data_IF_833466635887
#
_entry.id   IF_833466635887
#
_cell.length_a   1.000
_cell.length_b   1.000
_cell.length_c   1.000
_cell.angle_alpha   90.00
_cell.angle_beta   90.00
_cell.angle_gamma   90.00
#
_symmetry.space_group_name_H-M   'P 1'
#
loop_
_entity.id
_entity.type
_entity.pdbx_description
1 polymer ?
#
# COMPACT_ATOMS: atom_id res chain seq x y z
N UNK A 1 -7.90 13.87 14.54
CA UNK A 1 -7.10 13.51 13.71
C UNK A 1 -6.02 14.68 13.81
N UNK A 2 -4.42 14.49 13.81
CA UNK A 2 -3.56 15.28 13.98
C UNK A 2 -3.87 15.91 12.49
N UNK A 3 -3.18 17.40 12.72
CA UNK A 3 -3.21 17.92 11.24
C UNK A 3 -1.45 17.68 10.46
N UNK A 4 -1.67 17.39 8.98
CA UNK A 4 -0.56 17.21 8.40
C UNK A 4 0.61 17.94 8.65
N UNK A 5 0.21 19.18 8.90
CA UNK A 5 1.09 20.64 9.22
C UNK A 5 2.05 19.94 10.78
N UNK A 6 0.97 19.51 11.53
CA UNK A 6 1.42 18.58 12.75
C UNK A 6 2.36 18.10 12.71
N UNK A 7 1.75 17.03 11.91
CA UNK A 7 2.83 15.59 11.45
C UNK A 7 3.70 15.78 10.45
N UNK A 8 4.00 16.46 10.04
CA UNK A 8 5.21 17.43 9.43
C UNK A 8 6.39 17.90 10.21
N UNK A 9 5.94 18.56 11.12
CA UNK A 9 6.63 19.00 12.36
C UNK A 9 7.17 17.87 13.31
N UNK A 10 6.36 16.85 13.50
CA UNK A 10 7.17 15.80 14.23
C UNK A 10 7.91 15.40 13.65
N UNK A 11 8.00 15.00 12.14
CA UNK A 11 8.81 14.38 11.49
C UNK A 11 10.20 14.72 11.16
N UNK A 12 9.64 16.50 11.02
CA UNK A 12 11.46 17.16 10.98
C UNK A 12 11.96 17.43 12.28
N UNK A 13 11.42 17.08 13.45
CA UNK A 13 11.88 16.95 14.84
C UNK A 13 13.15 16.39 14.79
N UNK A 14 15.02 16.68 15.07
CA UNK A 14 16.03 16.45 14.87
C UNK A 14 15.75 14.45 15.94
N UNK A 15 16.16 13.48 14.95
CA UNK A 15 16.08 12.50 15.61
C UNK A 15 16.79 11.79 16.76
N UNK A 16 18.06 12.43 17.10
CA UNK A 16 19.18 12.43 18.11
C UNK A 16 18.58 13.38 19.04
N UNK A 17 18.25 14.23 18.99
CA UNK A 17 17.29 15.56 20.06
C UNK A 17 15.78 14.61 20.51
N UNK A 18 15.16 13.82 19.66
CA UNK A 18 14.40 13.28 20.14
C UNK A 18 14.76 11.66 21.26
N UNK A 19 16.02 10.97 20.17
CA UNK A 19 16.11 9.65 21.17
C UNK A 19 17.06 10.55 22.48
N UNK A 20 17.86 11.86 22.40
CA UNK A 20 18.32 11.85 23.94
C UNK A 20 17.03 12.73 25.04
N UNK A 21 15.99 12.97 24.54
CA UNK A 21 14.63 13.04 25.49
C UNK A 21 13.83 11.71 25.76
N UNK A 22 14.38 11.00 25.27
CA UNK A 22 13.72 9.37 25.32
C UNK A 22 14.19 8.46 26.01
N UNK A 23 15.45 9.37 26.92
CA UNK A 23 17.07 8.87 27.46
C UNK A 23 18.37 7.67 26.97
N UNK A 24 17.99 7.96 25.70
CA UNK A 24 18.97 7.54 24.55
C UNK A 24 20.20 8.41 24.92
N UNK A 25 21.56 8.18 25.15
CA UNK A 25 22.83 8.42 24.62
C UNK A 25 23.35 8.40 23.72
N UNK A 26 23.18 9.37 23.10
CA UNK A 26 23.76 9.79 21.61
C UNK A 26 25.21 9.90 21.63
N UNK A 27 25.95 9.51 20.80
CA UNK A 27 27.45 8.93 20.86
C UNK A 27 27.80 9.24 19.32
N UNK A 28 28.28 10.82 18.36
CA UNK A 28 28.96 9.88 17.00
C UNK A 28 27.74 9.35 16.75
N UNK A 29 26.72 9.91 16.45
CA UNK A 29 25.49 9.18 15.87
C UNK A 29 24.72 8.31 16.12
N UNK A 30 25.30 7.37 17.18
CA UNK A 30 25.13 6.25 17.56
C UNK A 30 24.70 6.14 19.10
N UNK A 31 23.77 5.40 19.37
CA UNK A 31 23.37 4.44 20.88
C UNK A 31 23.51 3.18 21.01
N UNK A 32 23.15 2.84 22.06
CA UNK A 32 22.66 1.43 22.76
C UNK A 32 21.37 0.97 22.17
N UNK A 33 21.19 0.09 21.41
CA UNK A 33 19.38 -0.12 20.86
C UNK A 33 18.84 -0.25 22.39
N UNK A 34 17.26 0.44 22.50
CA UNK A 34 15.99 0.11 23.72
C UNK A 34 15.64 -1.31 23.47
N UNK A 35 15.58 -1.79 21.98
CA UNK A 35 14.85 -2.85 21.64
C UNK A 35 15.49 -4.44 21.94
N UNK A 36 16.73 -4.40 22.25
CA UNK A 36 16.72 -5.42 22.39
C UNK A 36 18.30 -5.73 23.78
N UNK A 37 18.62 -6.25 24.50
CA UNK A 37 19.60 -6.62 25.07
C UNK A 37 21.10 -6.47 24.44
N UNK A 38 21.54 -4.74 24.44
CA UNK A 38 22.91 -4.50 23.61
C UNK A 38 23.56 -3.30 24.80
N UNK A 39 25.23 -4.60 24.66
CA UNK A 39 26.40 -3.86 25.37
C UNK A 39 27.21 -2.98 24.36
N UNK A 40 26.89 -2.98 22.60
CA UNK A 40 28.14 -2.31 21.85
C UNK A 40 26.47 -1.27 20.74
N UNK A 41 27.22 -0.15 21.14
CA UNK A 41 25.89 1.36 20.07
C UNK A 41 25.97 0.51 18.82
N UNK A 42 25.12 -0.40 18.66
CA UNK A 42 24.29 -0.98 17.62
C UNK A 42 23.26 -0.10 16.62
N UNK A 43 22.81 0.97 17.51
CA UNK A 43 21.55 1.14 16.91
C UNK A 43 22.19 3.13 16.09
N UNK A 44 22.28 3.06 14.80
CA UNK A 44 23.25 4.70 14.27
C UNK A 44 21.61 5.23 13.76
N UNK A 45 21.98 6.46 14.13
CA UNK A 45 21.24 7.96 13.51
C UNK A 45 21.64 8.33 12.28
N UNK A 46 20.56 8.53 11.52
CA UNK A 46 20.90 9.44 10.20
C UNK A 46 20.20 10.45 10.51
N UNK A 47 21.22 11.80 10.44
CA UNK A 47 20.69 13.35 10.55
C UNK A 47 20.04 13.65 9.32
N UNK A 48 21.14 13.29 8.16
CA UNK A 48 20.30 13.49 6.56
C UNK A 48 19.07 13.33 6.18
N UNK A 49 18.22 11.98 6.61
CA UNK A 49 17.09 10.91 6.72
C UNK A 49 16.44 11.28 7.92
N UNK A 50 16.90 11.53 8.78
CA UNK A 50 15.92 11.82 9.79
C UNK A 50 15.88 10.85 10.67
N UNK A 51 16.18 9.44 10.92
CA UNK A 51 15.67 8.15 10.57
C UNK A 51 16.84 7.27 11.48
N UNK A 52 16.19 6.54 12.59
CA UNK A 52 17.18 5.57 13.01
C UNK A 52 17.47 4.28 12.29
N UNK A 53 18.40 3.27 12.57
CA UNK A 53 18.55 2.32 12.54
C UNK A 53 19.41 0.88 13.78
N UNK A 54 18.82 0.14 13.86
CA UNK A 54 19.53 -0.91 14.42
C UNK A 54 20.17 -1.53 13.92
N UNK A 55 21.27 -2.29 13.45
CA UNK A 55 22.04 -3.23 12.87
C UNK A 55 21.87 -4.46 13.12
N UNK A 56 21.36 -4.46 14.35
CA UNK A 56 21.68 -5.92 15.40
C UNK A 56 20.16 -6.86 15.09
N UNK A 57 18.93 -6.10 15.86
CA UNK A 57 17.63 -6.16 15.59
C UNK A 57 16.48 -5.67 14.56
N UNK A 58 17.47 -5.40 13.56
CA UNK A 58 16.89 -4.76 12.06
C UNK A 58 15.76 -3.10 12.97
N UNK A 59 15.60 -3.02 14.22
CA UNK A 59 14.48 -1.59 14.54
C UNK A 59 14.92 -1.06 13.60
N UNK A 60 14.03 0.06 12.76
CA UNK A 60 14.32 0.98 12.31
C UNK A 60 13.04 1.77 11.96
N UNK A 61 12.97 3.22 11.87
CA UNK A 61 11.80 4.35 12.04
C UNK A 61 12.70 5.80 11.68
N UNK A 62 11.57 6.73 12.03
CA UNK A 62 11.29 8.05 11.97
C UNK A 62 11.37 8.34 13.00
N UNK A 63 11.50 9.93 13.97
CA UNK A 63 11.17 10.04 15.28
C UNK A 63 10.11 9.59 15.93
N UNK A 64 8.36 9.56 15.25
CA UNK A 64 7.28 9.15 15.04
C UNK A 64 7.58 7.25 15.81
N UNK A 65 8.21 7.03 14.93
CA UNK A 65 8.20 5.57 15.17
C UNK A 65 9.23 5.34 16.09
N UNK A 66 10.20 5.94 16.49
CA UNK A 66 11.08 5.71 18.08
C UNK A 66 10.36 5.92 19.24
N UNK A 67 9.56 6.66 19.10
CA UNK A 67 8.60 7.21 20.47
C UNK A 67 8.02 6.24 20.28
N UNK A 68 6.99 5.47 19.31
CA UNK A 68 6.08 4.12 19.71
C UNK A 68 6.47 3.50 20.23
N UNK A 69 7.74 3.06 19.81
CA UNK A 69 8.48 1.75 20.11
C UNK A 69 9.25 1.72 21.76
N UNK A 70 9.41 2.96 21.84
CA UNK A 70 10.72 3.09 22.99
C UNK A 70 9.83 3.41 24.30
N UNK A 71 8.80 3.75 24.19
CA UNK A 71 7.67 3.96 25.05
C UNK A 71 6.38 2.97 24.94
N UNK A 72 5.87 2.45 24.31
CA UNK A 72 5.10 1.26 23.93
C UNK A 72 4.16 1.78 23.95
N UNK A 73 3.92 3.31 23.42
CA UNK A 73 2.65 3.99 23.17
C UNK A 73 2.37 3.84 21.34
N UNK A 74 0.88 4.13 21.21
CA UNK A 74 0.10 4.23 20.13
C UNK A 74 0.02 5.44 19.24
N UNK A 75 -0.27 5.62 18.14
CA UNK A 75 0.84 6.49 16.82
C UNK A 75 0.32 8.32 18.20
N UNK A 76 -1.24 8.30 18.20
CA UNK A 76 -1.52 9.55 18.48
C UNK A 76 -1.03 9.42 20.43
N UNK A 77 -0.66 8.36 21.10
CA UNK A 77 -0.05 9.24 22.17
C UNK A 77 1.32 9.65 22.12
N UNK A 78 2.39 8.89 20.94
CA UNK A 78 3.17 9.01 20.94
C UNK A 78 3.60 10.84 19.92
N UNK A 79 2.41 10.84 19.24
CA UNK A 79 2.25 12.39 18.92
C UNK A 79 2.02 13.38 19.95
N UNK A 80 1.26 13.24 21.32
CA UNK A 80 0.95 13.76 22.14
C UNK A 80 2.31 13.90 23.03
N UNK A 81 3.40 13.15 22.96
CA UNK A 81 4.69 12.79 23.73
C UNK A 81 5.68 13.83 22.83
N UNK A 82 5.24 13.56 21.80
CA UNK A 82 6.12 14.41 21.14
C UNK A 82 5.73 16.47 21.25
N UNK A 83 4.48 16.89 21.10
CA UNK A 83 4.09 18.18 21.38
C UNK A 83 4.58 18.25 22.59
N UNK A 84 4.36 17.73 23.47
CA UNK A 84 4.83 17.76 25.15
C UNK A 84 5.78 18.07 25.56
N UNK A 85 6.94 17.53 24.61
CA UNK A 85 8.41 17.48 24.68
C UNK A 85 8.96 18.64 23.97
N UNK A 86 7.88 19.31 23.06
CA UNK A 86 8.76 20.01 22.29
C UNK A 86 7.85 21.48 22.13
N UNK A 87 7.29 21.59 23.34
CA UNK A 87 6.26 22.85 23.74
C UNK A 87 5.45 23.24 22.19
N UNK A 88 4.67 22.41 21.44
CA UNK A 88 4.05 22.13 19.94
C UNK A 88 2.44 22.38 20.90
N UNK A 89 2.14 23.65 20.54
CA UNK A 89 0.78 23.59 21.05
C UNK A 89 -0.17 22.62 20.34
N UNK A 90 -0.35 21.53 20.48
CA UNK A 90 -1.81 20.48 19.72
C UNK A 90 -2.87 21.59 20.09
N UNK A 91 -3.68 22.51 19.15
CA UNK A 91 -4.75 22.33 19.02
C UNK A 91 -5.59 21.32 18.98
N UNK A 92 -6.27 21.00 20.16
CA UNK A 92 -7.03 19.86 20.03
C UNK A 92 -7.90 20.20 18.96
N UNK A 93 -8.23 18.97 18.21
CA UNK A 93 -9.03 19.22 16.85
C UNK A 93 -10.06 18.92 17.87
N UNK A 94 -10.94 20.37 17.51
CA UNK A 94 -12.54 19.92 18.20
C UNK A 94 -12.96 19.60 16.17
N UNK A 95 -13.60 18.07 16.25
CA UNK A 95 -14.18 18.07 15.46
C UNK A 95 -15.00 19.32 14.70
N UNK A 96 -14.52 20.05 13.52
CA UNK A 96 -15.39 20.79 12.60
C UNK A 96 -16.83 20.76 13.17
N UNK A 97 -17.33 21.18 12.97
CA UNK A 97 -18.82 20.54 13.07
C UNK A 97 -18.79 21.22 11.54
N UNK A 98 -19.80 19.88 10.44
CA UNK A 98 -19.85 19.68 9.73
C UNK A 98 -20.25 20.83 8.37
N UNK A 99 -20.37 22.41 9.08
CA UNK A 99 -20.96 23.80 8.69
C UNK A 99 -19.76 23.96 7.47
N UNK A 100 -18.05 23.54 7.69
CA UNK A 100 -17.31 24.38 6.52
C UNK A 100 -16.69 22.85 5.32
N UNK A 101 -17.24 21.85 5.51
CA UNK A 101 -17.19 20.63 4.56
C UNK A 101 -18.11 20.68 3.93
N UNK A 102 -18.16 21.86 2.62
CA UNK A 102 -19.27 21.53 1.27
C UNK A 102 -19.26 20.03 1.44
N UNK A 103 -20.36 19.06 1.43
CA UNK A 103 -20.50 18.14 1.36
C UNK A 103 -19.47 17.72 0.30
N UNK A 104 -18.83 16.46 0.42
CA UNK A 104 -17.65 15.50 -0.66
C UNK A 104 -18.84 15.03 -1.59
N UNK A 105 -18.63 16.13 -3.12
CA UNK A 105 -19.69 15.54 -3.76
C UNK A 105 -19.89 13.57 -3.73
N UNK A 106 -21.05 13.55 -3.62
CA UNK A 106 -21.06 11.81 -4.13
C UNK A 106 -20.22 11.42 -5.49
N UNK A 107 -19.85 10.11 -5.31
CA UNK A 107 -19.31 9.92 -6.49
C UNK A 107 -20.43 9.47 -7.48
N UNK A 108 -20.85 10.03 -8.87
CA UNK A 108 -21.40 9.93 -9.73
C UNK A 108 -21.16 8.91 -11.01
N UNK A 109 -21.82 8.22 -10.15
CA UNK A 109 -22.03 6.89 -11.09
C UNK A 109 -22.75 7.19 -12.72
N UNK A 110 -23.54 7.94 -12.47
CA UNK A 110 -24.27 8.18 -13.97
C UNK A 110 -23.35 8.56 -15.12
N UNK A 111 -22.26 9.12 -15.01
CA UNK A 111 -20.98 9.57 -15.48
C UNK A 111 -19.92 8.17 -15.83
N UNK A 112 -20.40 7.22 -15.81
CA UNK A 112 -19.95 5.83 -15.79
C UNK A 112 -20.51 4.76 -16.12
N UNK A 113 -21.80 5.10 -16.37
CA UNK A 113 -22.70 3.70 -16.74
C UNK A 113 -22.79 3.41 -18.14
N UNK A 114 -22.48 3.92 -18.74
CA UNK A 114 -22.16 3.45 -20.44
C UNK A 114 -21.19 2.22 -20.46
N UNK A 115 -20.07 3.06 -19.71
CA UNK A 115 -18.51 2.59 -20.16
C UNK A 115 -18.84 1.12 -19.55
N UNK A 116 -19.69 0.79 -18.67
CA UNK A 116 -19.59 -0.47 -18.00
C UNK A 116 -20.70 -1.48 -18.23
N UNK A 117 -21.61 -1.37 -19.01
CA UNK A 117 -22.72 -1.72 -19.86
C UNK A 117 -22.07 -2.47 -20.84
N UNK A 118 -21.37 -1.29 -21.77
CA UNK A 118 -20.42 -1.64 -22.83
C UNK A 118 -18.36 -1.75 -22.46
N UNK A 119 -17.88 -2.19 -21.61
CA UNK A 119 -17.04 -2.49 -21.42
C UNK A 119 -16.06 -2.85 -22.31
N UNK A 120 -14.97 -1.94 -22.88
CA UNK A 120 -14.03 -2.31 -24.22
C UNK A 120 -12.79 -2.31 -23.71
N UNK A 121 -11.76 -3.29 -23.63
CA UNK A 121 -9.99 -3.54 -23.76
C UNK A 121 -9.11 -3.16 -24.55
N UNK A 122 -8.19 -2.70 -24.16
CA UNK A 122 -7.63 -1.96 -24.83
C UNK A 122 -6.39 -3.14 -25.64
N UNK A 123 -5.56 -3.34 -26.32
CA UNK A 123 -4.75 -4.41 -26.62
C UNK A 123 -4.07 -4.73 -25.33
N UNK A 124 -3.43 -3.75 -24.78
CA UNK A 124 -2.45 -3.90 -23.62
C UNK A 124 -3.49 -4.49 -22.05
N UNK A 125 -4.69 -4.26 -22.64
CA UNK A 125 -5.30 -4.39 -21.11
C UNK A 125 -5.58 -5.82 -21.44
N UNK A 126 -5.81 -6.05 -22.65
CA UNK A 126 -6.34 -7.38 -22.93
C UNK A 126 -5.40 -8.50 -22.94
N UNK A 127 -3.69 -8.00 -23.19
CA UNK A 127 -2.78 -8.65 -23.04
C UNK A 127 -2.48 -8.99 -21.55
N UNK A 128 -2.74 -8.36 -20.59
CA UNK A 128 -2.74 -7.74 -19.37
C UNK A 128 -3.61 -9.04 -18.63
N UNK A 129 -4.87 -8.80 -19.19
CA UNK A 129 -5.54 -9.68 -18.42
C UNK A 129 -5.62 -11.56 -19.00
N UNK A 130 -5.42 -11.63 -20.17
CA UNK A 130 -5.90 -13.00 -20.55
C UNK A 130 -4.24 -13.71 -21.27
N UNK A 131 -2.74 -12.91 -21.43
CA UNK A 131 -1.74 -13.69 -21.49
C UNK A 131 -0.56 -13.66 -20.05
N UNK A 132 -0.72 -12.34 -19.56
CA UNK A 132 0.22 -12.28 -18.43
C UNK A 132 -0.40 -12.73 -17.02
N UNK A 133 -2.03 -12.40 -17.13
CA UNK A 133 -2.47 -13.20 -15.93
C UNK A 133 -3.46 -14.27 -16.09
N UNK A 134 -3.94 -14.91 -17.69
CA UNK A 134 -4.56 -16.19 -18.07
C UNK A 134 -6.07 -15.98 -17.64
N UNK A 135 -6.74 -14.76 -17.10
CA UNK A 135 -8.16 -14.94 -16.89
C UNK A 135 -9.05 -15.82 -17.67
N UNK A 136 -10.52 -16.14 -17.22
CA UNK A 136 -11.08 -16.88 -18.03
C UNK A 136 -11.97 -15.41 -18.56
N UNK A 137 -12.01 -15.42 -19.50
CA UNK A 137 -12.70 -14.15 -20.23
C UNK A 137 -14.08 -14.20 -20.11
N UNK A 138 -14.92 -15.21 -19.34
CA UNK A 138 -16.02 -14.86 -18.72
C UNK A 138 -15.97 -14.17 -17.32
N UNK A 139 -15.27 -14.30 -16.42
CA UNK A 139 -14.63 -13.88 -15.40
C UNK A 139 -14.38 -11.87 -15.52
N UNK A 140 -13.72 -12.02 -16.77
CA UNK A 140 -13.11 -10.44 -17.07
C UNK A 140 -14.60 -9.77 -18.09
N UNK A 141 -15.13 -10.16 -18.36
CA UNK A 141 -17.17 -10.05 -18.60
C UNK A 141 -18.05 -9.72 -17.20
N UNK A 142 -17.78 -11.03 -16.73
CA UNK A 142 -18.46 -10.41 -14.91
C UNK A 142 -17.92 -9.39 -13.82
N UNK A 143 -16.83 -9.36 -14.15
CA UNK A 143 -16.54 -7.71 -13.03
C UNK A 143 -16.14 -7.03 -14.15
N UNK A 144 -17.27 -6.58 -15.31
CA UNK A 144 -17.14 -5.31 -16.15
C UNK A 144 -15.65 -4.52 -16.49
N UNK A 145 -14.56 -5.65 -16.29
CA UNK A 145 -13.42 -4.85 -16.50
C UNK A 145 -12.95 -3.80 -17.76
N UNK A 146 -13.24 -2.88 -17.48
CA UNK A 146 -12.59 -1.54 -18.98
C UNK A 146 -11.09 -0.93 -18.90
N UNK A 147 -10.89 -0.89 -19.96
CA UNK A 147 -9.75 0.25 -19.98
C UNK A 147 -10.02 1.41 -20.85
N UNK A 148 -9.24 2.03 -20.77
CA UNK A 148 -8.95 3.91 -21.25
C UNK A 148 -7.78 4.03 -20.92
N UNK A 149 -7.16 4.97 -22.50
CA UNK A 149 -5.91 5.95 -22.55
C UNK A 149 -6.02 6.91 -22.24
N UNK A 150 -5.31 7.69 -21.25
CA UNK A 150 -5.54 9.07 -20.82
C UNK A 150 -4.69 10.03 -21.83
N UNK A 151 -4.90 11.92 -21.80
CA UNK A 151 -4.33 12.57 -22.74
C UNK A 151 -3.06 12.12 -22.69
N UNK A 152 -1.77 12.00 -21.69
CA UNK A 152 -0.77 11.22 -21.35
C UNK A 152 -0.21 10.04 -22.28
N UNK A 153 -0.74 9.46 -22.98
CA UNK A 153 -0.42 8.27 -23.45
C UNK A 153 -0.38 6.85 -22.30
N UNK A 154 -0.97 7.01 -20.85
CA UNK A 154 -0.69 6.18 -20.06
C UNK A 154 -1.96 5.09 -20.10
N UNK A 155 -1.56 3.83 -20.23
CA UNK A 155 -3.18 2.45 -20.31
C UNK A 155 -3.16 2.98 -18.74
N UNK A 156 -4.59 2.63 -18.64
CA UNK A 156 -5.62 2.77 -17.30
C UNK A 156 -6.35 1.42 -17.81
N UNK A 157 -6.21 0.23 -16.45
CA UNK A 157 -7.50 -0.67 -16.97
C UNK A 157 -8.55 0.18 -15.81
N UNK A 158 -9.79 0.06 -15.95
CA UNK A 158 -10.91 0.37 -14.91
C UNK A 158 -11.15 -0.97 -14.25
N UNK A 159 -11.46 -0.86 -12.77
CA UNK A 159 -12.27 -1.81 -11.63
C UNK A 159 -13.24 -1.37 -11.23
N UNK A 160 -14.64 -1.74 -11.63
CA UNK A 160 -15.44 -0.90 -11.05
C UNK A 160 -15.70 -1.44 -9.83
N UNK A 161 -16.08 -1.12 -8.57
CA UNK A 161 -17.36 -1.46 -7.74
C UNK A 161 -18.73 -1.35 -7.40
N UNK A 162 -18.86 -2.46 -7.10
CA UNK A 162 -20.26 -2.17 -6.95
C UNK A 162 -20.86 -3.07 -5.34
N UNK A 163 -21.89 -2.15 -5.12
CA UNK A 163 -22.29 -2.95 -4.01
C UNK A 163 -23.37 -4.23 -4.27
N UNK A 164 -23.91 -5.12 -2.87
CA UNK A 164 -24.68 -6.18 -3.11
C UNK A 164 -26.03 -5.86 -4.34
N UNK A 165 -26.80 -4.78 -4.58
CA UNK A 165 -27.28 -4.61 -4.81
C UNK A 165 -27.28 -4.25 -6.64
N UNK A 166 -25.65 -4.37 -6.96
CA UNK A 166 -25.03 -4.15 -8.43
C UNK A 166 -24.79 -2.35 -8.51
N UNK A 167 -25.39 -1.74 -7.40
CA UNK A 167 -25.13 -0.51 -8.00
C UNK A 167 -23.51 -0.42 -8.09
N UNK A 168 -22.95 0.71 -9.01
CA UNK A 168 -21.83 1.58 -8.94
C UNK A 168 -21.09 2.54 -8.01
N UNK A 169 -20.63 2.09 -7.06
CA UNK A 169 -19.88 3.37 -6.21
C UNK A 169 -18.78 3.17 -5.74
N UNK A 170 -17.76 3.25 -6.92
CA UNK A 170 -16.54 3.51 -7.24
C UNK A 170 -15.82 3.01 -8.32
N UNK A 171 -14.54 3.39 -8.69
CA UNK A 171 -13.49 2.56 -9.54
C UNK A 171 -12.10 2.70 -9.50
N UNK A 172 -12.08 2.09 -9.33
CA UNK A 172 -10.24 1.97 -9.13
C UNK A 172 -9.06 1.81 -10.47
N UNK A 173 -9.14 2.52 -11.06
CA UNK A 173 -8.36 2.54 -12.17
C UNK A 173 -6.89 2.33 -11.87
N UNK A 174 -6.36 0.62 -12.31
CA UNK A 174 -4.71 0.49 -12.39
C UNK A 174 -4.04 0.69 -13.62
N UNK A 175 -2.89 1.56 -13.25
CA UNK A 175 -1.84 1.76 -14.57
C UNK A 175 -1.18 0.39 -14.99
N UNK A 176 -1.22 0.26 -16.34
CA UNK A 176 -0.79 -0.56 -16.92
C UNK A 176 0.63 -0.87 -17.46
N UNK A 177 0.83 0.63 -17.22
CA UNK A 177 2.43 0.80 -17.61
C UNK A 177 3.20 1.39 -16.25
N UNK A 178 2.71 1.67 -15.04
CA UNK A 178 3.44 1.02 -13.60
C UNK A 178 4.61 0.34 -13.49
N UNK A 179 5.64 0.28 -13.79
CA UNK A 179 6.90 -0.59 -13.60
C UNK A 179 6.88 -0.69 -12.31
N UNK A 180 7.17 -1.69 -11.61
CA UNK A 180 7.96 -1.29 -10.09
C UNK A 180 9.32 -1.28 -10.55
N UNK A 181 9.79 -0.13 -9.92
CA UNK A 181 11.26 0.11 -9.73
C UNK A 181 11.82 -1.09 -9.59
N UNK A 182 12.68 -1.64 -10.06
CA UNK A 182 13.62 -3.15 -10.43
C UNK A 182 14.59 -2.71 -9.39
N UNK A 183 14.15 -3.15 -7.91
CA UNK A 183 15.26 -3.39 -7.19
C UNK A 183 16.20 -3.96 -7.77
N UNK A 184 16.51 -4.43 -8.41
CA UNK A 184 17.41 -5.00 -9.50
C UNK A 184 18.64 -3.90 -10.48
N UNK A 185 18.15 -2.47 -9.94
CA UNK A 185 19.40 -1.40 -10.58
C UNK A 185 20.21 -1.66 -9.45
N UNK A 186 19.68 -1.39 -8.26
CA UNK A 186 20.66 -1.11 -6.56
C UNK A 186 21.38 -2.02 -6.98
N UNK A 187 21.56 -3.21 -6.94
CA UNK A 187 22.78 -4.19 -7.33
C UNK A 187 23.78 -4.17 -7.97
N UNK A 188 23.09 -4.36 -9.08
CA UNK A 188 23.96 -4.11 -10.19
C UNK A 188 25.45 -2.93 -10.20
N UNK A 189 24.52 -1.80 -9.80
CA UNK A 189 25.00 -0.15 -9.31
C UNK A 189 26.01 -0.26 -7.88
N UNK A 190 25.39 -1.30 -7.19
CA UNK A 190 26.18 -1.39 -6.16
C UNK A 190 27.31 -2.29 -6.49
N UNK A 191 27.62 -2.79 -7.19
CA UNK A 191 28.60 -3.82 -7.84
C UNK A 191 29.53 -3.22 -8.49
N UNK A 192 28.87 -2.41 -9.56
CA UNK A 192 30.08 -1.43 -10.66
C UNK A 192 30.52 -0.43 -9.97
N UNK A 193 29.97 0.14 -8.62
CA UNK A 193 30.83 1.63 -7.90
C UNK A 193 32.15 1.11 -6.94
N UNK A 194 31.69 -0.34 -6.73
CA UNK A 194 32.72 -0.66 -5.87
C UNK A 194 33.84 -1.44 -6.28
N UNK A 195 33.53 -1.61 -7.74
CA UNK A 195 34.86 -2.14 -8.71
C UNK A 195 35.68 -0.80 -9.44
N UNK A 196 34.57 0.32 -9.37
CA UNK A 196 35.01 1.57 -10.15
C UNK A 196 35.60 2.81 -9.15
N UNK A 197 35.25 2.39 -7.62
CA UNK A 197 36.22 2.88 -6.49
C UNK A 197 37.63 2.68 -6.28
N UNK A 198 38.00 1.36 -6.62
CA UNK A 198 39.00 0.81 -6.68
C UNK A 198 39.84 1.57 -7.75
N UNK A 199 39.56 1.59 -8.51
CA UNK A 199 40.33 2.58 -9.63
C UNK A 199 40.88 4.28 -10.06
N UNK A 200 39.74 4.26 -9.24
CA UNK A 200 39.92 6.45 -9.28
C UNK A 200 40.68 6.80 -8.22
N UNK A 201 41.12 6.40 -7.09
CA UNK A 201 41.81 6.47 -6.02
C UNK A 201 42.94 7.29 -6.35
N UNK A 202 43.27 7.04 -7.62
CA UNK A 202 44.78 8.01 -8.23
C UNK A 202 44.69 9.13 -9.26
N UNK A 203 43.42 9.13 -10.06
CA UNK A 203 43.10 10.22 -10.84
C UNK A 203 42.10 11.76 -9.99
N UNK A 204 42.24 12.13 -9.25
CA UNK A 204 41.04 12.94 -8.80
C UNK A 204 41.83 14.01 -7.82
N UNK A 205 43.07 14.54 -8.27
CA UNK A 205 43.19 16.11 -7.33
C UNK A 205 43.12 17.13 -8.17
N UNK A 206 42.89 17.04 -10.15
CA UNK A 206 42.49 18.40 -10.67
C UNK A 206 41.52 18.81 -11.40
N UNK A 207 40.53 18.25 -11.15
CA UNK A 207 39.27 18.68 -12.20
C UNK A 207 37.99 18.99 -11.62
N UNK A 208 38.34 19.59 -10.22
CA UNK A 208 36.84 19.79 -8.93
C UNK A 208 36.58 21.11 -9.45
N UNK A 209 37.10 22.42 -10.39
CA UNK A 209 35.98 23.36 -10.39
C UNK A 209 35.56 23.81 -11.49
N UNK A 210 35.06 23.40 -12.16
CA UNK A 210 34.44 23.17 -13.83
C UNK A 210 33.18 23.02 -13.88
N UNK A 211 32.74 22.27 -13.04
CA UNK A 211 31.84 21.09 -13.08
C UNK A 211 30.30 21.18 -12.31
N UNK A 212 30.46 22.23 -11.30
CA UNK A 212 29.80 22.82 -10.27
C UNK A 212 28.19 23.54 -10.90
N UNK A 213 28.94 24.06 -11.88
CA UNK A 213 27.91 24.96 -12.61
C UNK A 213 26.82 24.39 -13.82
N UNK A 214 27.50 23.56 -14.75
CA UNK A 214 26.76 22.79 -15.45
C UNK A 214 25.56 21.77 -14.98
N UNK A 215 25.84 21.45 -13.61
CA UNK A 215 25.10 20.06 -12.89
C UNK A 215 23.92 20.84 -12.35
N UNK A 216 23.81 22.41 -12.03
CA UNK A 216 22.52 22.55 -11.48
C UNK A 216 21.90 23.56 -12.64
N UNK A 217 21.62 23.86 -13.62
CA UNK A 217 21.03 24.06 -14.76
C UNK A 217 20.52 22.46 -15.27
N UNK A 218 20.82 21.30 -14.84
CA UNK A 218 20.42 19.86 -15.83
C UNK A 218 19.61 19.50 -13.98
N UNK A 219 19.83 19.75 -13.33
CA UNK A 219 19.13 19.18 -12.17
C UNK A 219 17.65 19.78 -12.13
N UNK A 220 17.71 21.08 -12.47
CA UNK A 220 16.40 22.17 -12.82
C UNK A 220 15.28 21.65 -13.81
N UNK A 221 15.79 20.72 -14.79
CA UNK A 221 14.86 20.22 -16.21
C UNK A 221 14.51 19.17 -15.68
N UNK A 222 15.23 18.16 -15.05
CA UNK A 222 14.73 16.78 -14.55
C UNK A 222 13.66 16.76 -13.23
N UNK A 223 13.49 17.60 -12.80
CA UNK A 223 12.44 17.94 -11.32
C UNK A 223 11.21 18.25 -12.16
N UNK A 224 11.02 18.71 -13.38
CA UNK A 224 9.56 18.42 -14.10
C UNK A 224 9.26 17.43 -14.65
N UNK A 225 9.62 16.81 -14.92
CA UNK A 225 9.37 15.22 -16.48
C UNK A 225 9.03 13.96 -15.27
N UNK A 226 9.51 13.61 -13.66
CA UNK A 226 9.57 13.03 -13.27
C UNK A 226 8.79 12.63 -12.07
N UNK A 227 7.01 13.10 -12.30
CA UNK A 227 6.27 12.92 -11.81
C UNK A 227 5.72 11.69 -11.65
N UNK A 228 6.22 10.12 -11.16
CA UNK A 228 5.84 8.86 -11.31
C UNK A 228 4.22 8.86 -11.03
N UNK A 229 3.97 8.61 -12.52
CA UNK A 229 2.44 8.31 -12.48
C UNK A 229 1.91 7.27 -11.53
N UNK A 230 1.14 7.32 -10.78
CA UNK A 230 0.82 6.24 -9.77
C UNK A 230 0.33 5.26 -9.95
N UNK A 231 0.32 4.10 -9.48
CA UNK A 231 0.15 2.98 -10.12
C UNK A 231 -1.75 2.31 -9.60
N UNK A 232 -2.05 3.66 -8.44
CA UNK A 232 -3.85 3.73 -8.70
C UNK A 232 -4.25 4.97 -8.60
N UNK A 233 -5.05 5.18 -9.53
CA UNK A 233 -5.96 6.36 -9.43
C UNK A 233 -7.82 5.89 -9.16
N UNK A 234 -8.18 6.92 -8.08
CA UNK A 234 -9.47 6.94 -8.36
C UNK A 234 -10.51 8.03 -8.47
N UNK A 235 -11.45 7.80 -9.36
CA UNK A 235 -12.37 8.98 -9.17
C UNK A 235 -12.77 9.62 -7.87
N UNK A 236 -12.89 11.32 -7.80
CA UNK A 236 -13.54 11.41 -6.82
C UNK A 236 -14.88 11.00 -6.45
N UNK A 237 -14.78 10.70 -4.68
CA UNK A 237 -16.01 9.95 -4.16
C UNK A 237 -16.10 8.52 -4.37
N UNK A 238 -15.40 8.23 -4.93
CA UNK A 238 -15.47 6.60 -5.60
C UNK A 238 -14.87 6.15 -3.94
N UNK A 239 -15.95 5.10 -3.45
CA UNK A 239 -16.12 3.75 -2.28
C UNK A 239 -15.64 2.53 -2.50
N UNK A 240 -13.92 2.95 -2.81
CA UNK A 240 -13.58 0.91 -3.06
C UNK A 240 -13.34 0.28 -1.82
N UNK A 241 -14.70 -0.55 -1.21
CA UNK A 241 -14.51 -1.14 -0.18
C UNK A 241 -14.57 -2.52 -0.66
N UNK A 242 -14.89 -3.40 -0.18
CA UNK A 242 -15.25 -5.14 -0.49
C UNK A 242 -15.26 -4.77 -1.91
N UNK A 243 -14.80 -5.37 -2.77
CA UNK A 243 -14.61 -5.76 -4.34
C UNK A 243 -15.57 -7.34 -4.32
N UNK A 244 -16.10 -7.08 -6.14
CA UNK A 244 -17.35 -7.80 -6.19
C UNK A 244 -18.63 -8.64 -4.89
N UNK A 245 -18.96 -7.96 -4.33
CA UNK A 245 -20.01 -8.05 -3.62
C UNK A 245 -21.24 -8.33 -4.30
N UNK A 246 -21.54 -8.36 -5.46
CA UNK A 246 -22.50 -9.05 -6.35
C UNK A 246 -22.95 -10.63 -6.48
N UNK A 247 -21.75 -11.22 -6.23
CA UNK A 247 -20.64 -12.57 -6.06
C UNK A 247 -21.87 -13.00 -5.36
N UNK A 248 -22.38 -12.24 -3.78
CA UNK A 248 -23.01 -12.88 -2.65
C UNK A 248 -24.30 -13.34 -2.93
N UNK A 249 -25.31 -12.69 -3.99
CA UNK A 249 -26.43 -13.16 -4.73
C UNK A 249 -26.36 -14.15 -5.52
N UNK A 250 -25.07 -15.16 -5.21
CA UNK A 250 -25.17 -16.24 -6.13
C UNK A 250 -24.46 -17.51 -5.75
N UNK A 251 -24.49 -17.27 -4.67
CA UNK A 251 -23.83 -18.27 -3.52
C UNK A 251 -25.06 -19.37 -3.04
N UNK A 252 -24.58 -20.42 -3.54
CA UNK A 252 -25.53 -21.51 -2.60
C UNK A 252 -25.61 -21.98 -1.74
N UNK A 253 -26.34 -22.31 -0.90
CA UNK A 253 -26.37 -22.96 0.55
C UNK A 253 -25.21 -23.55 0.49
N UNK A 254 -24.46 -23.55 1.95
CA UNK A 254 -22.96 -24.82 1.81
C UNK A 254 -21.80 -24.34 0.97
N UNK A 255 -22.28 -23.18 -0.12
CA UNK A 255 -21.33 -23.04 -0.88
C UNK A 255 -19.75 -21.88 -0.33
N UNK A 256 -18.45 -22.24 -0.07
CA UNK A 256 -17.72 -21.47 0.12
C UNK A 256 -17.51 -20.33 -0.32
N UNK A 257 -17.06 -19.08 0.47
CA UNK A 257 -16.85 -17.92 -0.13
C UNK A 257 -15.65 -17.68 -0.07
N UNK A 258 -14.67 -17.13 -0.87
CA UNK A 258 -13.30 -16.43 -0.44
C UNK A 258 -13.28 -15.19 -0.91
N UNK A 259 -12.12 -14.97 0.37
CA UNK A 259 -11.67 -13.38 0.64
C UNK A 259 -10.16 -13.81 0.55
N UNK A 260 -9.97 -12.10 -0.55
CA UNK A 260 -8.75 -12.37 -1.06
C UNK A 260 -7.89 -10.59 -0.75
N UNK A 261 -6.91 -10.68 -1.02
CA UNK A 261 -6.17 -9.31 -0.85
C UNK A 261 -6.31 -8.76 -2.26
N UNK A 262 -6.58 -7.77 -2.14
CA UNK A 262 -7.03 -6.69 -3.78
C UNK A 262 -7.75 -7.62 -4.64
N UNK A 263 -8.29 -7.21 -5.85
CA UNK A 263 -9.03 -7.36 -6.77
C UNK A 263 -8.15 -8.69 -7.91
N UNK A 264 -6.88 -8.41 -7.90
CA UNK A 264 -6.06 -9.37 -9.12
C UNK A 264 -6.20 -11.03 -8.68
N UNK A 265 -6.90 -10.93 -6.98
CA UNK A 265 -6.44 -12.71 -6.93
C UNK A 265 -7.92 -12.79 -6.47
N UNK A 266 -8.72 -11.93 -6.39
CA UNK A 266 -10.37 -12.64 -6.58
C UNK A 266 -10.69 -12.41 -8.18
N UNK A 267 -9.71 -12.54 -9.18
CA UNK A 267 -10.30 -12.17 -10.31
C UNK A 267 -9.45 -14.28 -10.56
N UNK A 268 -8.38 -14.39 -10.07
CA UNK A 268 -7.57 -15.67 -10.54
C UNK A 268 -8.45 -16.27 -9.62
N UNK A 269 -9.02 -16.45 -8.00
CA UNK A 269 -10.12 -17.13 -7.74
C UNK A 269 -11.20 -17.56 -8.18
N UNK A 270 -12.13 -16.58 -9.33
CA UNK A 270 -12.95 -16.80 -9.93
C UNK A 270 -12.66 -17.55 -10.86
N UNK A 271 -11.66 -17.00 -11.79
CA UNK A 271 -11.01 -18.23 -13.24
C UNK A 271 -10.45 -19.35 -12.55
N UNK A 272 -10.48 -19.88 -11.34
CA UNK A 272 -10.33 -20.84 -10.49
C UNK A 272 -11.66 -21.93 -10.46
N UNK A 273 -13.27 -21.42 -10.71
CA UNK A 273 -14.03 -21.57 -10.47
C UNK A 273 -14.61 -21.45 -8.96
N UNK A 274 -14.30 -20.14 -8.23
CA UNK A 274 -14.57 -20.05 -6.85
C UNK A 274 -15.15 -18.91 -7.42
N UNK A 275 -15.91 -18.88 -5.67
CA UNK A 275 -16.31 -17.44 -5.60
C UNK A 275 -15.55 -16.76 -4.63
N UNK A 276 -15.61 -15.35 -4.70
CA UNK A 276 -14.48 -15.08 -4.14
C UNK A 276 -15.09 -13.35 -3.81
N UNK A 277 -14.54 -12.36 -3.15
CA UNK A 277 -14.56 -10.96 -2.72
C UNK A 277 -13.30 -10.71 -2.30
N UNK A 278 -12.91 -9.30 -2.86
CA UNK A 278 -12.13 -8.73 -1.73
C UNK A 278 -12.04 -7.77 -1.49
N UNK A 279 -10.81 -7.88 -0.38
CA UNK A 279 -10.50 -6.36 0.60
C UNK A 279 -9.40 -5.68 -0.23
N UNK A 280 -9.52 -4.64 -0.57
CA UNK A 280 -8.49 -3.87 -1.47
C UNK A 280 -7.34 -3.38 -0.99
N UNK A 281 -7.33 -3.43 0.59
CA UNK A 281 -6.24 -3.59 1.37
C UNK A 281 -6.49 -3.58 2.83
N UNK A 282 -5.10 -4.27 3.68
CA UNK A 282 -5.34 -4.55 5.27
C UNK A 282 -5.69 -3.06 6.16
N UNK A 283 -4.91 -2.16 5.41
CA UNK A 283 -5.38 -0.81 6.12
C UNK A 283 -7.00 -0.31 6.01
N UNK A 284 -7.71 -0.77 4.53
CA UNK A 284 -9.16 -0.29 4.42
C UNK A 284 -10.15 -0.43 5.11
N UNK A 285 -9.50 -1.68 5.75
CA UNK A 285 -11.11 -2.41 6.54
C UNK A 285 -11.75 -1.80 7.24
N UNK A 286 -12.65 -0.87 6.83
CA UNK A 286 -13.53 -0.13 7.93
C UNK A 286 -14.47 -0.94 8.87
N UNK A 287 -14.84 -0.18 9.56
CA UNK A 287 -15.85 -0.59 10.77
C UNK A 287 -17.43 -1.12 10.00
N UNK A 288 -17.66 -0.71 9.03
CA UNK A 288 -18.71 -0.47 7.85
C UNK A 288 -18.81 -1.88 7.10
N UNK A 289 -17.31 -2.14 6.80
CA UNK A 289 -16.82 -3.68 5.88
C UNK A 289 -17.15 -4.70 7.06
N UNK A 290 -16.78 -4.40 8.24
CA UNK A 290 -16.62 -5.68 9.11
C UNK A 290 -17.76 -5.74 9.68
N UNK A 291 -19.03 -4.68 9.96
CA UNK A 291 -20.35 -4.69 10.04
C UNK A 291 -21.02 -5.62 8.36
N UNK A 292 -20.72 -5.39 7.52
CA UNK A 292 -21.03 -6.13 6.59
C UNK A 292 -20.70 -7.67 6.53
N UNK A 293 -19.75 -7.77 6.80
CA UNK A 293 -19.19 -9.31 6.21
C UNK A 293 -19.83 -9.96 7.74
N UNK A 294 -20.05 -9.38 8.86
CA UNK A 294 -20.77 -10.46 9.85
C UNK A 294 -22.24 -10.57 9.28
N UNK A 295 -22.68 -9.69 8.73
CA UNK A 295 -24.18 -9.66 7.95
C UNK A 295 -24.49 -10.56 7.24
N UNK A 296 -23.41 -10.61 6.11
CA UNK A 296 -23.08 -11.78 5.28
C UNK A 296 -23.28 -12.78 5.88
N UNK A 297 -21.89 -13.21 6.98
CA UNK A 297 -22.18 -14.49 7.14
C UNK A 297 -23.20 -14.68 8.04
N UNK A 298 -23.88 -14.44 8.73
CA UNK A 298 -25.27 -14.92 9.66
C UNK A 298 -26.34 -14.93 7.95
N UNK A 299 -26.19 -14.31 7.48
CA UNK A 299 -27.29 -14.20 6.43
C UNK A 299 -27.19 -15.99 5.36
N UNK A 300 -26.12 -15.68 4.94
CA UNK A 300 -25.55 -16.89 3.90
C UNK A 300 -24.92 -18.00 4.61
N UNK A 301 -25.52 -18.39 5.69
CA UNK A 301 -24.68 -19.35 6.27
C UNK A 301 -23.48 -20.29 5.54
N UNK A 302 -22.53 -19.69 4.96
CA UNK A 302 -21.45 -20.18 4.32
C UNK A 302 -19.97 -19.77 4.81
N UNK A 303 -18.99 -21.03 4.44
CA UNK A 303 -18.09 -21.09 5.06
C UNK A 303 -17.42 -19.59 4.75
N UNK A 304 -16.52 -19.09 4.74
CA UNK A 304 -15.41 -18.27 4.55
C UNK A 304 -14.30 -18.61 4.89
N UNK A 305 -13.29 -18.43 3.68
CA UNK A 305 -11.90 -18.95 3.36
C UNK A 305 -11.25 -18.09 2.77
N UNK A 306 -9.65 -18.37 2.77
CA UNK A 306 -8.70 -17.43 2.59
C UNK A 306 -7.46 -18.04 2.46
N UNK A 307 -6.70 -17.44 1.46
CA UNK A 307 -4.93 -17.99 1.03
C UNK A 307 -4.79 -16.49 1.48
N UNK A 308 -4.49 -16.55 2.50
CA UNK A 308 -3.21 -14.64 2.74
C UNK A 308 -2.33 -14.83 2.20
N UNK A 309 -1.68 -13.81 1.44
CA UNK A 309 -0.46 -13.53 1.01
C UNK A 309 0.81 -13.65 1.40
N UNK A 310 1.86 -14.75 1.22
CA UNK A 310 3.20 -15.00 2.00
C UNK A 310 3.63 -13.53 2.74
N UNK A 311 3.40 -12.81 3.02
CA UNK A 311 3.70 -11.11 3.66
C UNK A 311 2.98 -11.16 4.93
N UNK A 312 4.09 -9.93 5.77
CA UNK A 312 3.40 -9.89 7.30
C UNK A 312 2.32 -8.74 6.66
N UNK A 313 1.69 -7.95 5.64
CA UNK A 313 0.09 -7.80 5.77
C UNK A 313 -0.80 -8.51 5.40
N UNK A 314 -0.47 -9.32 4.63
CA UNK A 314 -1.67 -10.45 4.08
C UNK A 314 -1.92 -11.37 5.56
N UNK A 315 -1.04 -11.45 6.07
CA UNK A 315 -1.17 -11.94 7.35
C UNK A 315 -1.47 -12.04 8.70
N UNK A 316 -1.80 -10.19 8.27
CA UNK A 316 -2.07 -9.42 9.67
C UNK A 316 -3.84 -9.28 9.06
N UNK A 317 -3.74 -9.36 7.92
CA UNK A 317 -5.48 -9.13 7.12
C UNK A 317 -6.22 -10.19 7.38
N UNK A 318 -5.55 -11.65 7.25
CA UNK A 318 -6.55 -12.97 7.95
C UNK A 318 -6.59 -12.65 9.62
N UNK A 319 -5.83 -12.22 10.14
CA UNK A 319 -5.83 -11.96 11.62
C UNK A 319 -6.97 -10.74 12.15
N UNK A 320 -7.22 -10.03 11.82
CA UNK A 320 -7.93 -8.68 11.82
C UNK A 320 -9.62 -9.43 11.07
N UNK A 321 -9.97 -10.11 10.16
CA UNK A 321 -11.06 -10.91 9.52
C UNK A 321 -11.29 -12.26 10.17
N UNK A 322 -9.87 -13.01 11.18
CA UNK A 322 -10.19 -13.59 12.12
C UNK A 322 -11.17 -13.35 13.05
N UNK A 323 -10.97 -11.64 13.75
CA UNK A 323 -11.83 -11.12 14.47
C UNK A 323 -13.47 -11.05 14.50
N UNK A 324 -14.08 -10.92 12.93
CA UNK A 324 -14.79 -10.69 12.73
C UNK A 324 -15.71 -12.03 12.24
N UNK A 325 -14.79 -13.02 11.53
CA UNK A 325 -14.93 -13.95 10.91
C UNK A 325 -14.44 -15.33 11.72
N UNK A 326 -15.04 -15.40 12.85
CA UNK A 326 -14.56 -16.59 13.64
C UNK A 326 -14.27 -17.90 13.19
N UNK A 327 -15.38 -18.27 12.11
CA UNK A 327 -15.14 -19.55 11.11
C UNK A 327 -14.51 -19.49 9.88
N UNK A 328 -13.67 -18.30 9.93
CA UNK A 328 -12.74 -17.98 8.41
C UNK A 328 -11.80 -19.31 8.08
N UNK A 329 -11.73 -19.93 7.60
CA UNK A 329 -10.75 -20.77 7.09
C UNK A 329 -9.62 -20.59 6.43
N UNK A 330 -8.36 -20.73 7.17
CA UNK A 330 -6.94 -20.28 6.69
C UNK A 330 -6.45 -21.71 5.76
N UNK A 331 -6.19 -20.95 4.53
CA UNK A 331 -5.40 -22.30 3.45
C UNK A 331 -4.29 -21.52 3.31
N UNK A 332 -3.06 -22.32 2.98
CA UNK A 332 -1.72 -22.26 2.73
C UNK A 332 -1.38 -22.26 1.25
N UNK A 333 -0.72 -21.03 0.78
CA UNK A 333 -0.28 -21.20 -0.47
C UNK A 333 1.00 -22.20 -0.71
N UNK A 334 0.79 -22.74 -1.64
CA UNK A 334 2.20 -23.49 -2.36
C UNK A 334 3.49 -23.15 -2.08
N UNK A 335 4.69 -23.67 -1.67
CA UNK A 335 6.04 -23.24 -1.52
C UNK A 335 6.62 -22.48 -2.92
N UNK A 336 6.79 -21.18 -3.00
CA UNK A 336 7.01 -20.65 -4.18
C UNK A 336 6.29 -19.31 -4.50
N UNK A 337 4.63 -19.35 -4.34
CA UNK A 337 3.95 -18.57 -4.32
C UNK A 337 3.68 -17.39 -3.54
N UNK A 338 3.93 -16.02 -3.84
CA UNK A 338 3.24 -15.07 -3.09
C UNK A 338 2.02 -14.83 -3.01
N UNK A 339 0.85 -15.00 -3.65
CA UNK A 339 -0.15 -14.48 -3.91
C UNK A 339 -1.06 -15.87 -4.29
N UNK A 340 -2.71 -15.64 -3.81
CA UNK A 340 -3.30 -16.57 -5.15
C UNK A 340 -3.04 -17.03 -6.43
N UNK A 341 -3.06 -15.22 -7.50
CA UNK A 341 -2.57 -15.04 -9.13
C UNK A 341 -1.69 -15.82 -9.03
N UNK A 342 -0.13 -15.75 -8.22
CA UNK A 342 0.95 -16.62 -9.07
C UNK A 342 0.41 -17.99 -8.97
N UNK A 343 -0.23 -18.18 -7.37
CA UNK A 343 -0.39 -19.82 -7.52
C UNK A 343 -1.68 -20.56 -8.79
N UNK A 344 -2.21 -19.84 -9.07
CA UNK A 344 -3.64 -19.60 -9.88
C UNK A 344 -2.55 -20.14 -11.22
N UNK A 345 -1.76 -19.12 -11.82
CA UNK A 345 -0.73 -19.14 -12.79
C UNK A 345 -0.05 -20.49 -13.00
N UNK A 346 0.34 -21.24 -12.21
CA UNK A 346 1.04 -22.20 -11.78
C UNK A 346 -0.04 -23.72 -12.63
N UNK A 347 -0.98 -23.29 -12.89
CA UNK A 347 -2.10 -24.38 -13.35
C UNK A 347 -1.92 -24.82 -14.81
N UNK A 348 -1.72 -25.38 -14.87
CA UNK A 348 -1.83 -25.95 -16.30
C UNK A 348 -3.04 -26.82 -16.77
N UNK A 349 -3.52 -25.83 -17.53
CA UNK A 349 -4.70 -25.29 -18.65
C UNK A 349 -4.28 -25.79 -19.69
#
# INVERSE_FOLDING_TARGET
>A
MLEKSTLLQFRHLPIETVAERLGLHVARHKSLCPFHDDHHASMSFSTSRNTFRCFVCGASGGTIDLVMRHLGKSFPEACRWLADANNVILEEYKPQTPADNKPAKPFDASRYGRLFEHPWLSDKARRFLFEERRLNPRVVAWCRLSSWTDRYGTNWLQIPYFDQDGRLIGIQNRNLDYRKAEKEVFHEKDKAEKEVLHEKDKAEKEVFHERDKAEKEVFHEKDKADKKVPRFRFPYGSRCTIYNLPVTAMLRPGEPLYITEGASDCWAMLSAGHKAIAIPSATLLGNADKRLLKDLAERLGTTFHMFPDRDAPGERLFMQLKEVLPQLEHHQLPVGCKDFAEYYMSFEF
#
